data_IF_636071728860
#
_entry.id   IF_636071728860
#
_cell.length_a   1.000
_cell.length_b   1.000
_cell.length_c   1.000
_cell.angle_alpha   90.00
_cell.angle_beta   90.00
_cell.angle_gamma   90.00
#
_symmetry.space_group_name_H-M   'P 1'
#
loop_
_entity.id
_entity.type
_entity.pdbx_description
1 polymer ?
#
# COMPACT_ATOMS: atom_id res chain seq x y z
N UNK A 1 -0.36 -15.67 -2.36
CA UNK A 1 0.84 -15.96 -1.49
C UNK A 1 0.78 -14.91 -0.95
N UNK A 2 2.17 -15.05 0.19
CA UNK A 2 1.67 -14.30 1.35
C UNK A 2 2.70 -13.09 0.64
N UNK A 3 2.44 -12.15 1.35
CA UNK A 3 3.15 -10.58 1.31
C UNK A 3 4.93 -10.61 1.40
N UNK A 4 5.18 -9.37 0.60
CA UNK A 4 6.72 -9.59 0.93
C UNK A 4 6.85 -8.16 0.65
N UNK A 5 7.88 -7.63 1.44
CA UNK A 5 8.53 -6.51 1.82
C UNK A 5 8.85 -5.46 -0.40
N UNK A 6 8.14 -4.68 -0.32
CA UNK A 6 8.23 -3.92 -1.37
C UNK A 6 6.38 -4.44 -2.33
N UNK A 7 5.94 -4.97 -1.89
CA UNK A 7 4.29 -5.19 -2.07
C UNK A 7 3.74 -4.06 -1.80
N UNK A 8 2.64 -3.48 -2.84
CA UNK A 8 1.86 -2.91 -2.07
C UNK A 8 0.38 -3.27 -1.68
N UNK A 9 0.07 -2.60 -0.39
CA UNK A 9 -1.34 -2.77 0.27
C UNK A 9 -2.63 -2.06 -0.05
N UNK A 10 -3.92 -2.55 -0.30
CA UNK A 10 -4.41 -1.71 -0.51
C UNK A 10 -5.95 -2.02 0.29
N UNK A 11 -6.25 -0.88 0.30
CA UNK A 11 -7.39 -0.37 1.47
C UNK A 11 -8.53 0.20 1.15
N UNK A 12 -9.80 -0.13 1.72
CA UNK A 12 -11.00 0.59 0.90
C UNK A 12 -11.55 1.11 2.73
N UNK A 13 -11.27 2.27 3.14
CA UNK A 13 -11.60 2.83 4.35
C UNK A 13 -13.19 3.62 4.30
N UNK A 14 -13.26 4.21 3.25
CA UNK A 14 -14.08 5.37 2.90
C UNK A 14 -15.40 5.41 2.53
N UNK A 15 -14.38 4.32 1.22
CA UNK A 15 -15.15 4.50 0.08
C UNK A 15 -15.48 2.70 -0.26
N UNK A 16 -15.89 2.35 -1.33
CA UNK A 16 -16.49 0.72 -1.94
C UNK A 16 -15.31 0.45 -2.45
N UNK A 17 -14.40 1.20 -3.01
CA UNK A 17 -13.44 0.93 -3.74
C UNK A 17 -12.19 1.28 -2.96
N UNK A 18 -11.11 1.21 -3.72
CA UNK A 18 -9.72 1.19 -3.17
C UNK A 18 -9.37 3.10 -3.09
N UNK A 19 -9.30 3.37 -2.02
CA UNK A 19 -8.76 4.51 -1.52
C UNK A 19 -7.84 4.64 -0.59
N UNK A 20 -7.13 3.71 -0.32
CA UNK A 20 -5.33 4.08 0.46
C UNK A 20 -4.86 2.87 -0.17
N UNK A 21 -3.59 3.14 -0.39
CA UNK A 21 -2.39 2.41 -0.37
C UNK A 21 -1.28 2.68 0.53
N UNK A 22 -0.73 1.68 0.52
CA UNK A 22 0.53 1.48 1.20
C UNK A 22 1.62 0.56 0.83
N UNK A 23 2.80 0.49 1.17
CA UNK A 23 4.11 -0.75 1.21
C UNK A 23 4.55 -1.60 2.15
N UNK A 24 4.01 -2.83 1.68
CA UNK A 24 4.78 -3.46 2.55
C UNK A 24 5.98 -3.36 3.04
N UNK A 25 6.33 -4.16 3.96
CA UNK A 25 8.09 -3.72 4.48
C UNK A 25 8.48 -4.79 5.50
N UNK A 26 7.67 -5.66 5.59
CA UNK A 26 7.76 -7.27 6.27
C UNK A 26 7.10 -6.82 7.78
N UNK A 27 6.97 -7.68 8.46
CA UNK A 27 6.66 -8.28 9.89
C UNK A 27 5.30 -7.76 10.24
N UNK A 28 4.62 -7.75 9.25
CA UNK A 28 2.94 -6.90 9.16
C UNK A 28 3.10 -6.02 9.23
N UNK A 29 3.88 -5.35 8.91
CA UNK A 29 3.99 -3.65 8.79
C UNK A 29 4.22 -3.09 7.56
N UNK A 30 3.34 -1.60 7.26
CA UNK A 30 3.16 -1.08 5.87
C UNK A 30 3.45 0.21 6.33
N UNK A 31 4.42 1.05 5.27
CA UNK A 31 4.23 2.57 5.08
C UNK A 31 3.48 3.28 4.38
N UNK A 32 2.60 3.87 4.94
CA UNK A 32 1.96 4.75 4.09
C UNK A 32 2.00 6.55 4.53
N UNK A 33 0.87 7.41 3.69
CA UNK A 33 1.12 8.83 3.99
C UNK A 33 -0.93 8.76 4.64
N UNK A 34 -1.52 8.72 5.88
CA UNK A 34 -2.46 8.69 5.71
C UNK A 34 -3.37 9.82 5.71
N UNK A 35 -2.93 11.02 5.65
CA UNK A 35 -3.84 12.06 4.93
C UNK A 35 -2.58 13.15 4.12
N UNK A 36 -3.32 13.98 3.43
CA UNK A 36 -2.37 14.73 2.44
C UNK A 36 -1.82 16.02 3.87
N UNK A 37 -0.18 16.12 3.23
CA UNK A 37 0.22 16.83 4.59
C UNK A 37 0.56 16.35 5.51
N UNK A 38 0.43 15.22 5.44
CA UNK A 38 0.93 14.13 7.26
C UNK A 38 2.47 13.49 7.30
N UNK A 39 2.95 13.49 8.00
CA UNK A 39 3.83 12.77 7.16
C UNK A 39 3.49 11.22 7.03
N UNK A 40 4.74 10.11 6.13
CA UNK A 40 4.89 8.87 6.10
C UNK A 40 4.72 8.37 7.84
N UNK A 41 4.04 7.08 7.55
CA UNK A 41 4.23 6.49 8.89
C UNK A 41 3.95 4.96 8.86
N UNK A 42 4.57 4.15 9.51
CA UNK A 42 4.17 2.88 9.27
C UNK A 42 3.41 2.29 10.24
N UNK A 43 2.52 1.63 10.15
CA UNK A 43 1.53 0.79 10.62
C UNK A 43 1.15 -0.72 10.51
N UNK A 44 0.43 -1.26 11.94
CA UNK A 44 0.54 -2.40 11.60
C UNK A 44 -0.87 -3.06 11.13
N UNK A 45 -0.14 -4.13 10.25
CA UNK A 45 -1.96 -4.70 9.20
C UNK A 45 -2.60 -5.36 10.00
N UNK A 46 -1.78 -5.85 11.22
CA UNK A 46 -2.85 -7.14 12.09
C UNK A 46 -3.67 -6.02 13.21
N UNK A 47 -2.96 -4.81 13.08
CA UNK A 47 -4.28 -4.20 13.95
C UNK A 47 -5.66 -4.40 13.61
N UNK A 48 -6.63 -3.93 14.55
CA UNK A 48 -7.82 -4.04 14.38
C UNK A 48 -8.40 -3.36 13.28
N UNK A 49 -7.85 -2.38 12.95
CA UNK A 49 -8.62 -1.49 12.00
C UNK A 49 -8.13 -1.53 10.80
N UNK A 50 -7.09 -2.25 10.84
CA UNK A 50 -6.52 -1.89 9.49
C UNK A 50 -6.76 -3.41 8.56
N UNK A 51 -6.52 -4.26 9.75
CA UNK A 51 -7.36 -5.57 9.23
C UNK A 51 -8.85 -5.19 8.78
N UNK A 52 -9.45 -4.37 9.09
CA UNK A 52 -10.97 -4.36 8.49
C UNK A 52 -11.17 -3.85 7.42
N UNK A 53 -10.16 -2.90 7.56
CA UNK A 53 -10.43 -2.28 5.80
C UNK A 53 -8.90 -2.76 4.72
N UNK A 54 -8.48 -4.16 5.18
CA UNK A 54 -7.47 -4.43 4.21
C UNK A 54 -8.41 -5.11 2.91
N UNK A 55 -7.75 -4.34 1.59
CA UNK A 55 -8.65 -5.36 0.72
C UNK A 55 -7.89 -6.78 0.18
N UNK A 56 -6.52 -5.76 -0.33
CA UNK A 56 -5.95 -7.17 -1.28
C UNK A 56 -4.29 -6.74 -0.96
N UNK A 57 -3.24 -7.41 -1.61
CA UNK A 57 -1.84 -6.88 -2.04
C UNK A 57 -1.92 -7.29 -3.15
N UNK A 58 -0.44 -6.09 -3.75
CA UNK A 58 -0.10 -6.80 -5.15
C UNK A 58 1.28 -6.54 -4.98
N UNK A 59 2.11 -7.63 -5.85
CA UNK A 59 3.73 -7.46 -6.23
C UNK A 59 3.80 -6.69 -7.33
N UNK A 60 4.46 -5.66 -7.24
CA UNK A 60 4.72 -4.45 -8.58
C UNK A 60 6.08 -5.28 -9.54
N UNK A 61 6.00 -5.82 -10.27
CA UNK A 61 7.42 -6.39 -11.45
C UNK A 61 8.23 -5.19 -11.56
N UNK A 62 9.63 -5.01 -11.62
CA UNK A 62 10.51 -4.22 -11.90
C UNK A 62 10.09 -3.28 -13.52
N UNK A 63 9.62 -4.42 -14.18
CA UNK A 63 8.87 -3.73 -15.64
C UNK A 63 7.48 -3.04 -15.20
N UNK A 64 7.15 -3.40 -14.32
CA UNK A 64 5.97 -2.76 -14.23
C UNK A 64 6.03 -0.80 -13.76
N UNK A 65 7.21 -0.97 -12.90
CA UNK A 65 7.71 0.45 -12.50
C UNK A 65 8.18 0.52 -13.58
N UNK A 66 9.14 0.82 -14.26
CA UNK A 66 9.62 1.03 -15.54
C UNK A 66 8.62 1.72 -16.80
N UNK A 67 7.65 1.47 -16.47
CA UNK A 67 6.42 1.99 -17.47
C UNK A 67 5.83 3.13 -16.85
N UNK A 68 5.69 2.83 -15.03
CA UNK A 68 4.95 3.61 -14.82
C UNK A 68 6.15 5.33 -14.67
N UNK A 69 7.34 5.40 -14.28
CA UNK A 69 8.19 6.05 -14.72
C UNK A 69 8.25 6.89 -15.76
N UNK A 70 8.33 5.74 -17.30
CA UNK A 70 8.47 6.62 -18.24
C UNK A 70 7.18 7.21 -18.56
N UNK A 71 5.98 6.76 -17.94
CA UNK A 71 4.62 7.71 -18.34
C UNK A 71 4.83 9.10 -17.51
N UNK A 72 5.35 9.05 -16.37
CA UNK A 72 5.46 10.16 -15.34
C UNK A 72 5.90 11.28 -15.80
N UNK A 73 7.12 10.83 -16.81
CA UNK A 73 8.25 12.09 -17.51
C UNK A 73 7.71 12.15 -18.80
N UNK A 74 6.08 12.13 -19.20
CA UNK A 74 5.79 12.71 -20.48
C UNK A 74 4.90 14.27 -19.47
#
# INVERSE_FOLDING_TARGET
GKLQPGDLVFFRIRSRSVDHVGIYVGNDRFVHAPRRGKKVRVSDLNSSYWKRHYLAGKRILPTTLAQVESTRKR
#
